data_IF_576206986421
#
_entry.id   IF_576206986421
#
_cell.length_a   1.000
_cell.length_b   1.000
_cell.length_c   1.000
_cell.angle_alpha   90.00
_cell.angle_beta   90.00
_cell.angle_gamma   90.00
#
_symmetry.space_group_name_H-M   'P 1'
#
loop_
_entity.id
_entity.type
_entity.pdbx_description
1 polymer ?
#
# COMPACT_ATOMS: atom_id res chain seq x y z
N UNK A 1 17.14 16.39 30.98
CA UNK A 1 16.56 16.08 32.27
C UNK A 1 17.72 16.41 33.70
N UNK A 2 17.29 17.07 34.49
CA UNK A 2 17.81 17.62 35.69
C UNK A 2 17.89 16.73 37.09
N UNK A 3 18.44 16.06 37.15
CA UNK A 3 18.26 15.16 38.98
C UNK A 3 19.43 16.09 39.64
N UNK A 4 18.22 16.36 41.03
CA UNK A 4 19.21 17.34 42.14
C UNK A 4 18.81 16.47 43.61
N UNK A 5 19.34 15.89 43.93
CA UNK A 5 19.24 15.68 45.50
C UNK A 5 19.00 16.68 46.49
N UNK A 6 17.20 16.67 47.18
CA UNK A 6 16.61 17.66 47.46
C UNK A 6 17.09 17.51 49.51
N UNK A 7 17.46 16.19 49.62
CA UNK A 7 17.78 15.85 51.24
C UNK A 7 18.48 14.74 50.98
N UNK A 8 19.00 14.28 51.85
CA UNK A 8 19.71 13.49 52.66
C UNK A 8 19.21 13.02 54.17
N UNK A 9 18.89 11.91 54.77
CA UNK A 9 18.85 10.99 55.70
C UNK A 9 19.72 11.30 57.13
N UNK A 10 19.04 11.51 58.25
CA UNK A 10 20.40 11.94 59.41
C UNK A 10 22.20 11.12 59.37
N UNK A 11 22.89 11.58 59.18
CA UNK A 11 23.78 10.87 59.60
C UNK A 11 25.28 10.79 58.30
N UNK A 12 24.24 11.82 56.71
CA UNK A 12 24.54 12.19 55.33
C UNK A 12 24.20 13.35 55.22
N UNK A 13 25.51 13.85 54.25
CA UNK A 13 25.40 15.66 53.75
C UNK A 13 25.71 15.40 52.02
N UNK A 14 24.90 16.12 51.75
CA UNK A 14 24.50 16.24 50.49
C UNK A 14 26.41 17.17 49.76
N UNK A 15 27.02 16.21 49.02
CA UNK A 15 28.28 16.25 48.46
C UNK A 15 28.60 17.72 47.74
N UNK A 16 29.31 18.40 47.20
CA UNK A 16 29.63 19.51 46.65
C UNK A 16 28.71 19.68 45.12
N UNK A 17 28.36 18.32 44.30
CA UNK A 17 27.94 18.26 42.91
C UNK A 17 26.31 17.55 43.48
N UNK A 18 25.76 18.14 44.11
CA UNK A 18 23.51 17.84 44.83
C UNK A 18 23.06 17.75 43.45
N UNK A 19 23.70 18.02 42.43
CA UNK A 19 22.81 18.22 40.97
C UNK A 19 23.43 17.46 39.71
N UNK A 20 22.93 16.65 39.27
CA UNK A 20 23.35 15.89 38.02
C UNK A 20 22.48 16.20 36.56
N UNK A 21 23.41 17.20 35.66
CA UNK A 21 22.80 16.90 34.38
C UNK A 21 22.51 15.57 33.43
N UNK A 22 21.69 15.10 33.13
CA UNK A 22 21.20 13.98 32.22
C UNK A 22 21.13 14.45 30.97
N UNK A 23 21.78 14.41 29.43
CA UNK A 23 21.79 14.70 28.47
C UNK A 23 20.78 13.63 28.49
N UNK A 24 19.88 13.55 27.54
CA UNK A 24 19.35 12.23 26.72
C UNK A 24 19.32 12.94 25.30
N UNK A 25 20.51 12.27 24.30
CA UNK A 25 20.24 12.32 23.02
C UNK A 25 19.40 11.70 22.50
N UNK A 26 18.51 12.93 21.48
CA UNK A 26 17.34 12.09 20.55
C UNK A 26 18.30 11.03 19.93
N UNK A 27 18.14 9.85 19.44
CA UNK A 27 18.73 9.15 18.46
C UNK A 27 17.84 8.59 17.55
N UNK A 28 16.45 8.58 17.50
CA UNK A 28 15.16 8.55 16.46
C UNK A 28 15.34 9.00 15.12
N UNK A 29 15.77 7.77 14.43
CA UNK A 29 15.47 7.63 12.58
C UNK A 29 14.88 8.86 12.77
N UNK A 30 14.72 9.68 12.17
CA UNK A 30 13.55 10.50 11.25
C UNK A 30 13.34 9.97 10.03
N UNK A 31 12.02 9.62 9.67
CA UNK A 31 11.78 8.80 8.81
C UNK A 31 10.62 10.23 7.87
N UNK A 32 11.25 10.58 6.80
CA UNK A 32 10.21 11.65 6.11
C UNK A 32 8.53 10.81 5.50
N UNK A 33 7.63 12.27 5.58
CA UNK A 33 6.35 11.30 4.76
C UNK A 33 6.11 12.06 3.44
N UNK A 34 6.03 11.28 2.27
CA UNK A 34 6.03 11.76 1.08
C UNK A 34 4.30 11.45 1.01
N UNK A 35 3.83 12.45 -0.20
CA UNK A 35 2.96 11.90 -1.32
C UNK A 35 3.12 10.60 -1.80
N UNK A 36 1.97 10.37 -2.13
CA UNK A 36 2.23 8.84 -3.41
C UNK A 36 2.97 9.39 -4.76
N UNK A 37 2.27 10.42 -4.81
CA UNK A 37 2.67 11.12 -6.22
C UNK A 37 4.34 11.03 -5.94
N UNK A 38 4.62 11.50 -5.11
CA UNK A 38 6.17 12.01 -4.92
C UNK A 38 7.52 10.86 -5.25
N UNK A 39 6.18 9.46 -4.94
CA UNK A 39 6.73 8.05 -4.96
C UNK A 39 6.88 7.33 -6.38
N UNK A 40 5.44 7.79 -7.53
CA UNK A 40 5.58 7.11 -8.47
C UNK A 40 6.39 7.92 -10.19
N UNK A 41 7.79 8.42 -9.91
CA UNK A 41 8.53 9.16 -10.79
C UNK A 41 9.20 7.73 -11.22
N UNK A 42 9.14 7.46 -12.51
CA UNK A 42 9.79 6.65 -12.80
C UNK A 42 11.47 6.87 -13.76
N UNK A 43 12.37 6.23 -14.07
CA UNK A 43 13.77 6.67 -14.37
C UNK A 43 13.54 5.50 -15.93
N UNK A 44 14.39 6.21 -16.75
CA UNK A 44 14.53 5.33 -18.45
C UNK A 44 14.25 3.50 -18.20
N UNK A 45 14.14 3.07 -17.39
CA UNK A 45 14.38 1.91 -17.39
C UNK A 45 12.58 1.32 -16.64
N UNK A 46 12.29 1.99 -16.47
CA UNK A 46 10.41 2.05 -15.27
C UNK A 46 10.65 1.46 -14.32
N UNK A 47 11.69 2.23 -13.55
CA UNK A 47 12.21 1.65 -12.11
C UNK A 47 12.22 3.22 -11.44
N UNK A 48 11.24 2.99 -10.19
CA UNK A 48 11.06 3.92 -9.28
C UNK A 48 12.18 5.02 -9.11
N UNK A 49 12.23 6.22 -9.16
CA UNK A 49 12.85 7.05 -8.91
C UNK A 49 13.63 7.19 -7.49
N UNK A 50 12.24 7.18 -6.87
CA UNK A 50 12.71 7.18 -5.41
C UNK A 50 12.73 5.24 -4.77
N UNK A 51 13.67 4.57 -5.84
CA UNK A 51 13.79 3.52 -5.06
C UNK A 51 14.95 3.06 -4.22
N UNK A 52 14.65 2.16 -3.43
CA UNK A 52 15.32 2.49 -1.64
C UNK A 52 15.20 3.36 -1.16
N UNK A 53 14.11 4.45 -1.20
CA UNK A 53 13.65 5.64 0.06
C UNK A 53 12.99 5.17 1.09
N UNK A 54 13.60 5.30 2.14
CA UNK A 54 12.25 4.68 3.31
C UNK A 54 11.94 6.00 3.60
N UNK A 55 10.67 5.80 3.92
CA UNK A 55 9.50 6.91 3.78
C UNK A 55 8.32 6.50 4.76
N UNK A 56 7.44 7.17 4.74
CA UNK A 56 6.07 7.40 5.55
C UNK A 56 5.33 7.32 4.21
N UNK A 57 4.03 6.94 3.98
CA UNK A 57 2.79 7.73 3.17
C UNK A 57 1.58 6.98 3.58
N UNK A 58 0.81 7.82 3.69
CA UNK A 58 -0.70 7.47 3.71
C UNK A 58 -1.71 7.57 2.89
N UNK A 59 -2.53 6.38 2.60
CA UNK A 59 -3.72 5.81 1.94
C UNK A 59 -5.08 5.01 2.62
N UNK A 60 -5.77 5.20 1.55
CA UNK A 60 -7.11 4.50 1.74
C UNK A 60 -6.63 3.10 1.13
N UNK A 61 -7.40 2.47 1.86
CA UNK A 61 -6.81 0.45 0.97
C UNK A 61 -8.03 0.68 -0.04
N UNK A 62 -7.82 -0.12 -1.07
CA UNK A 62 -8.08 -0.40 -1.66
C UNK A 62 -8.73 -2.26 -2.22
N UNK A 63 -9.64 -2.42 -2.26
CA UNK A 63 -9.99 -3.93 -2.81
C UNK A 63 -9.52 -4.88 -1.58
N UNK A 64 -8.56 -5.72 -1.89
CA UNK A 64 -8.32 -7.28 -1.23
C UNK A 64 -6.59 -7.67 -0.86
N UNK A 65 -6.84 -8.31 0.03
CA UNK A 65 -5.15 -8.87 0.09
C UNK A 65 -5.17 -10.42 -1.25
N UNK A 66 -4.15 -9.56 -1.80
CA UNK A 66 -3.59 -10.31 -3.20
C UNK A 66 -2.63 -11.55 -2.56
N UNK A 67 -2.45 -11.82 -1.75
CA UNK A 67 -1.60 -13.10 -0.56
C UNK A 67 -2.36 -13.93 -0.57
N UNK A 68 -3.82 -13.75 -0.35
CA UNK A 68 -5.39 -14.43 0.18
C UNK A 68 -4.68 -14.51 1.99
N UNK A 69 -5.93 -15.13 2.34
CA UNK A 69 -6.01 -15.41 3.32
C UNK A 69 -4.99 -16.71 3.99
N UNK A 70 -4.47 -17.56 3.27
CA UNK A 70 -4.09 -18.84 3.88
C UNK A 70 -2.04 -18.44 3.60
N UNK A 71 -1.95 -16.86 3.36
CA UNK A 71 -0.43 -16.36 3.31
C UNK A 71 -0.35 -15.70 4.74
N UNK A 72 1.01 -15.43 5.49
CA UNK A 72 1.51 -14.71 5.98
C UNK A 72 1.62 -13.06 5.17
N UNK A 73 1.98 -13.47 4.57
CA UNK A 73 2.17 -12.06 3.84
C UNK A 73 0.95 -11.56 3.19
N UNK A 74 0.96 -10.36 3.38
CA UNK A 74 -0.03 -8.73 2.71
C UNK A 74 0.53 -8.61 1.58
N UNK A 75 -0.53 -8.27 0.33
CA UNK A 75 -0.42 -7.22 -0.86
C UNK A 75 -1.33 -6.49 -1.02
N UNK A 76 -1.81 -5.58 -1.23
CA UNK A 76 -2.70 -4.78 -1.60
C UNK A 76 -2.67 -3.71 -1.94
N UNK A 77 -2.95 -2.77 -2.18
CA UNK A 77 -3.38 -1.34 -3.60
C UNK A 77 -3.67 -0.24 -2.03
N UNK A 78 -2.85 1.05 -1.74
CA UNK A 78 -3.73 1.94 -1.41
C UNK A 78 -3.51 3.37 -2.26
N UNK A 79 -4.66 4.25 -1.78
CA UNK A 79 -4.95 5.26 -2.63
C UNK A 79 -5.01 6.79 -1.51
N UNK A 80 -4.33 7.81 -2.41
CA UNK A 80 -4.39 8.93 -1.31
C UNK A 80 -5.31 10.15 -2.47
N UNK A 81 -6.69 9.46 -2.46
CA UNK A 81 -7.28 10.34 -3.79
C UNK A 81 -7.12 10.65 -4.91
N UNK A 82 -5.87 10.41 -5.38
CA UNK A 82 -4.93 11.23 -6.49
C UNK A 82 -4.35 9.77 -7.31
N UNK A 83 -4.00 9.24 -6.81
CA UNK A 83 -2.63 8.42 -7.00
C UNK A 83 -2.99 6.81 -5.95
N UNK A 84 -3.03 5.87 -6.95
CA UNK A 84 -2.59 4.59 -6.09
C UNK A 84 -1.43 4.07 -5.70
N UNK A 85 -0.65 2.93 -5.28
CA UNK A 85 0.70 2.70 -4.68
C UNK A 85 0.28 1.04 -4.26
N UNK A 86 1.44 0.08 -4.36
CA UNK A 86 1.26 -1.07 -4.15
C UNK A 86 2.01 -1.18 -3.24
N UNK A 87 1.40 -1.86 -2.05
CA UNK A 87 2.17 -2.41 -0.53
C UNK A 87 2.22 -3.66 -0.76
N UNK A 88 2.96 -4.57 -0.10
CA UNK A 88 3.87 -5.62 0.36
C UNK A 88 4.19 -5.58 1.77
N UNK A 89 4.14 -6.54 2.35
CA UNK A 89 4.56 -7.01 3.49
C UNK A 89 4.72 -8.32 4.26
N UNK A 90 6.08 -8.88 3.83
CA UNK A 90 5.95 -10.13 4.93
C UNK A 90 5.78 -10.28 6.20
N UNK A 91 5.00 -11.77 6.29
CA UNK A 91 4.96 -11.47 8.17
C UNK A 91 3.69 -10.81 8.88
N UNK A 92 2.49 -10.69 8.20
CA UNK A 92 2.01 -9.68 8.60
C UNK A 92 0.84 -10.37 9.42
N UNK A 93 0.69 -9.18 10.49
CA UNK A 93 -0.96 -9.85 11.12
C UNK A 93 -1.82 -8.49 11.11
N UNK A 94 -1.62 -7.66 9.79
CA UNK A 94 -2.68 -7.12 9.73
C UNK A 94 -3.71 -7.65 8.60
N UNK A 95 -5.03 -7.54 8.63
CA UNK A 95 -6.10 -7.84 7.95
C UNK A 95 -6.72 -6.61 7.13
N UNK A 96 -6.43 -7.25 5.70
CA UNK A 96 -6.56 -6.24 4.83
C UNK A 96 -8.56 -5.58 4.94
N UNK A 97 -8.77 -4.61 4.63
CA UNK A 97 -10.26 -3.81 4.50
C UNK A 97 -10.39 -3.00 3.84
N UNK A 98 -11.21 -2.67 2.88
CA UNK A 98 -11.19 -1.68 2.31
C UNK A 98 -11.87 -0.74 2.63
N UNK A 99 -11.36 0.82 1.95
CA UNK A 99 -12.11 1.62 3.12
C UNK A 99 -11.08 1.77 4.29
N UNK A 100 -10.19 1.09 4.68
CA UNK A 100 -9.58 1.31 5.89
C UNK A 100 -8.04 2.60 5.71
N UNK A 101 -8.15 3.34 6.18
CA UNK A 101 -6.66 4.49 6.05
C UNK A 101 -5.54 3.79 6.91
N UNK A 102 -4.64 3.57 6.27
CA UNK A 102 -3.57 2.96 6.93
C UNK A 102 -2.34 4.26 6.70
N UNK A 103 -0.98 4.02 7.85
CA UNK A 103 -0.03 4.99 7.30
C UNK A 103 0.55 3.63 6.91
N UNK A 104 1.87 3.65 6.18
CA UNK A 104 2.93 3.02 5.96
C UNK A 104 4.34 3.03 5.98
N UNK A 105 4.64 2.50 6.88
CA UNK A 105 6.26 3.02 6.50
C UNK A 105 7.48 1.88 6.36
N UNK A 106 7.71 1.93 5.17
CA UNK A 106 8.64 1.51 5.20
C UNK A 106 9.65 1.51 3.68
N UNK A 107 10.53 0.94 2.93
CA UNK A 107 11.21 1.08 1.56
C UNK A 107 10.19 0.68 0.43
N UNK A 108 10.74 2.07 -0.92
CA UNK A 108 9.95 2.30 -2.07
C UNK A 108 10.74 0.66 -2.24
N UNK A 109 9.93 0.20 -3.34
CA UNK A 109 10.55 -1.09 -4.25
C UNK A 109 9.87 -1.31 -5.35
N UNK A 110 10.39 -2.03 -6.34
CA UNK A 110 9.85 -2.22 -7.48
C UNK A 110 9.26 -4.06 -7.85
N UNK A 111 8.69 -4.46 -8.03
CA UNK A 111 8.12 -5.76 -8.55
C UNK A 111 7.06 -5.91 -9.39
N UNK A 112 8.28 -6.36 -10.72
CA UNK A 112 7.60 -7.04 -11.67
C UNK A 112 7.04 -5.52 -12.69
N UNK A 113 7.48 -4.78 -12.83
CA UNK A 113 7.06 -3.48 -13.51
C UNK A 113 6.18 -2.73 -12.29
N UNK A 114 5.88 -3.28 -11.27
CA UNK A 114 4.82 -2.15 -10.15
C UNK A 114 5.64 -1.61 -9.45
N UNK A 115 5.78 -0.36 -8.67
CA UNK A 115 5.96 0.30 -8.09
C UNK A 115 5.26 0.26 -7.00
N UNK A 116 5.85 -0.15 -5.48
CA UNK A 116 5.01 -0.83 -4.19
C UNK A 116 6.31 -0.24 -3.03
N UNK A 117 5.64 -0.13 -2.30
CA UNK A 117 6.16 -0.12 -0.91
C UNK A 117 6.14 -1.38 0.11
N UNK A 118 7.69 -1.90 0.04
CA UNK A 118 7.76 -2.96 1.29
C UNK A 118 7.71 -2.57 2.75
N UNK A 119 6.84 -2.64 3.03
CA UNK A 119 6.30 -1.88 4.24
C UNK A 119 7.28 -2.60 5.23
N UNK A 120 7.49 -1.80 6.62
CA UNK A 120 7.94 -2.34 7.81
C UNK A 120 7.21 -2.57 8.48
N UNK A 121 6.47 -1.42 8.66
CA UNK A 121 5.18 -1.40 9.67
C UNK A 121 3.58 -0.87 8.73
N UNK A 122 3.18 -1.13 9.05
CA UNK A 122 1.20 -0.96 8.22
C UNK A 122 0.43 -0.41 9.96
N UNK A 123 -0.02 0.80 9.98
CA UNK A 123 -0.42 1.40 10.95
C UNK A 123 -1.89 1.77 11.13
N UNK A 124 -3.05 1.17 11.05
CA UNK A 124 -4.30 1.46 10.90
C UNK A 124 -5.05 2.94 11.55
N UNK A 125 -5.55 3.32 11.13
CA UNK A 125 -5.62 5.16 10.80
C UNK A 125 -7.25 5.20 11.92
N UNK A 126 -8.02 4.87 10.56
CA UNK A 126 -10.02 4.59 10.63
C UNK A 126 -10.58 3.80 9.34
N UNK A 127 -10.97 3.36 9.61
CA UNK A 127 -12.19 2.78 9.07
C UNK A 127 -13.30 3.40 8.43
N UNK A 128 -14.18 3.07 6.99
CA UNK A 128 -15.19 3.45 6.52
C UNK A 128 -14.72 4.66 5.63
N UNK A 129 -13.86 4.70 4.96
CA UNK A 129 -13.06 5.86 4.66
C UNK A 129 -13.61 5.63 3.32
N UNK A 130 -14.26 7.35 2.33
CA UNK A 130 -14.50 7.27 0.83
C UNK A 130 -13.73 6.59 0.17
N UNK A 131 -13.92 5.48 -0.74
CA UNK A 131 -12.63 5.40 -2.05
C UNK A 131 -12.91 6.25 -3.02
N UNK A 132 -11.69 6.72 -3.83
CA UNK A 132 -11.72 7.33 -4.74
C UNK A 132 -12.72 7.02 -6.20
N UNK A 133 -12.96 8.32 -6.65
CA UNK A 133 -13.75 7.94 -8.00
C UNK A 133 -12.82 7.16 -8.90
N UNK A 134 -13.23 5.88 -9.56
CA UNK A 134 -12.47 5.34 -10.54
C UNK A 134 -11.90 5.87 -11.82
N UNK A 135 -10.73 6.13 -12.25
CA UNK A 135 -10.68 6.87 -13.55
C UNK A 135 -11.37 6.25 -14.68
N UNK A 136 -11.59 6.83 -15.38
CA UNK A 136 -11.92 6.32 -16.73
C UNK A 136 -10.54 6.13 -18.06
N UNK A 137 -10.50 5.29 -18.44
CA UNK A 137 -8.99 4.84 -19.06
C UNK A 137 -9.62 3.58 -20.79
N UNK A 138 -9.31 3.84 -21.29
CA UNK A 138 -9.11 2.96 -22.99
C UNK A 138 -7.57 2.13 -23.13
N UNK A 139 -6.93 2.78 -22.20
CA UNK A 139 -5.21 1.97 -22.29
C UNK A 139 -4.71 1.87 -21.25
N UNK A 140 -4.34 1.19 -21.06
CA UNK A 140 -3.25 0.47 -19.69
C UNK A 140 -2.01 1.15 -19.48
N UNK A 141 -1.57 1.68 -19.03
CA UNK A 141 -0.48 2.96 -19.26
C UNK A 141 -0.03 3.17 -17.75
N UNK A 142 1.33 3.74 -17.51
CA UNK A 142 2.05 4.19 -16.15
C UNK A 142 1.28 5.03 -15.58
N UNK A 143 0.68 5.68 -16.43
CA UNK A 143 -0.23 6.72 -15.75
C UNK A 143 -1.31 6.48 -15.06
N UNK A 144 -1.92 5.27 -15.12
CA UNK A 144 -3.04 4.63 -14.67
C UNK A 144 -2.43 3.71 -13.51
N UNK A 145 -1.47 3.06 -13.32
CA UNK A 145 -0.60 1.74 -12.83
C UNK A 145 -1.37 2.67 -11.21
N UNK A 146 -1.59 1.07 -10.67
CA UNK A 146 -2.21 1.09 -8.93
C UNK A 146 -3.87 2.29 -8.91
N UNK A 147 -3.97 2.84 -9.54
CA UNK A 147 -5.25 3.49 -9.65
C UNK A 147 -6.84 2.71 -9.76
N UNK A 148 -7.65 3.11 -8.84
CA UNK A 148 -8.93 2.35 -9.86
C UNK A 148 -9.47 2.61 -10.79
N UNK A 149 -9.58 2.28 -11.70
CA UNK A 149 -9.69 2.23 -13.44
C UNK A 149 -11.13 1.81 -13.26
N UNK A 150 -11.96 2.84 -14.55
CA UNK A 150 -13.09 1.93 -15.10
C UNK A 150 -12.88 1.92 -16.67
N UNK A 151 -13.17 0.46 -17.42
CA UNK A 151 -13.37 0.55 -18.69
C UNK A 151 -15.10 0.62 -18.96
N UNK A 152 -15.24 1.00 -19.67
CA UNK A 152 -16.69 1.62 -20.31
C UNK A 152 -17.05 0.43 -21.68
N UNK A 153 -18.67 0.19 -21.21
CA UNK A 153 -18.87 -0.39 -22.38
C UNK A 153 -17.86 -1.73 -22.62
N UNK A 154 -17.53 -2.44 -21.98
CA UNK A 154 -16.49 -3.42 -22.10
C UNK A 154 -17.59 -4.99 -21.90
N UNK A 155 -16.90 -6.08 -23.57
CA UNK A 155 -17.62 -7.07 -23.80
C UNK A 155 -16.75 -8.03 -23.71
N UNK A 156 -16.54 -8.97 -22.83
CA UNK A 156 -15.42 -10.18 -23.07
C UNK A 156 -15.53 -10.35 -24.64
N UNK A 157 -14.34 -10.64 -25.46
CA UNK A 157 -13.89 -11.18 -26.61
C UNK A 157 -13.99 -12.59 -26.60
N UNK A 158 -13.38 -13.63 -25.91
CA UNK A 158 -13.86 -15.08 -25.68
C UNK A 158 -13.85 -15.75 -24.27
N UNK A 159 -15.81 -15.78 -24.21
CA UNK A 159 -15.74 -16.27 -23.05
C UNK A 159 -14.91 -17.56 -22.50
N UNK A 160 -14.93 -18.12 -23.29
CA UNK A 160 -13.80 -19.62 -22.90
C UNK A 160 -12.47 -19.20 -21.67
N UNK A 161 -12.14 -17.67 -21.92
CA UNK A 161 -10.89 -17.61 -20.97
C UNK A 161 -11.70 -17.24 -19.56
N UNK A 162 -12.86 -17.08 -19.40
CA UNK A 162 -13.49 -16.96 -18.23
C UNK A 162 -13.37 -18.51 -17.41
N UNK A 163 -12.38 -18.77 -17.07
CA UNK A 163 -12.25 -20.26 -16.74
C UNK A 163 -12.31 -20.56 -15.03
N UNK A 164 -12.71 -19.23 -14.01
CA UNK A 164 -12.57 -19.64 -13.13
C UNK A 164 -11.70 -20.72 -12.27
N UNK A 165 -10.46 -20.62 -12.62
CA UNK A 165 -9.31 -21.54 -12.17
C UNK A 165 -8.08 -21.12 -11.82
N UNK A 166 -7.30 -21.88 -10.84
CA UNK A 166 -5.41 -21.85 -10.89
C UNK A 166 -5.96 -20.49 -9.99
N UNK A 167 -4.60 -19.70 -9.81
CA UNK A 167 -4.07 -18.17 -8.96
C UNK A 167 -4.85 -17.33 -9.61
N UNK A 168 -5.74 -17.16 -11.08
CA UNK A 168 -6.01 -16.35 -11.76
C UNK A 168 -6.10 -16.69 -13.05
N UNK A 169 -6.66 -15.98 -14.01
CA UNK A 169 -7.11 -16.28 -15.08
C UNK A 169 -6.93 -14.51 -16.09
N UNK A 170 -6.73 -14.57 -17.23
CA UNK A 170 -6.63 -13.13 -18.15
C UNK A 170 -7.51 -13.64 -18.81
N UNK A 171 -8.31 -12.55 -19.07
CA UNK A 171 -9.75 -11.98 -20.44
C UNK A 171 -9.68 -10.80 -21.27
N UNK A 172 -9.79 -10.91 -22.14
CA UNK A 172 -9.68 -9.75 -23.56
C UNK A 172 -11.24 -9.30 -23.46
N UNK A 173 -10.83 -8.35 -23.06
CA UNK A 173 -11.95 -7.57 -23.20
C UNK A 173 -12.31 -5.69 -24.24
N UNK A 174 -13.30 -5.59 -24.77
CA UNK A 174 -13.38 -4.54 -26.26
C UNK A 174 -14.37 -3.81 -25.47
N UNK A 175 -14.14 -2.68 -26.06
CA UNK A 175 -15.32 -1.39 -25.91
C UNK A 175 -15.91 -1.45 -27.28
N UNK A 176 -15.43 -1.88 -28.25
CA UNK A 176 -15.45 -1.96 -29.86
C UNK A 176 -14.65 -1.08 -30.62
N UNK A 177 -13.70 -0.74 -29.42
CA UNK A 177 -12.85 0.40 -30.39
C UNK A 177 -11.53 -0.07 -29.77
N UNK A 178 -11.13 -0.44 -28.70
CA UNK A 178 -10.21 -0.78 -27.47
C UNK A 178 -9.86 -1.81 -27.10
N UNK A 179 -9.32 -2.96 -27.00
CA UNK A 179 -9.04 -4.14 -26.32
C UNK A 179 -7.75 -3.67 -25.16
N UNK A 180 -8.36 -4.52 -24.26
CA UNK A 180 -7.34 -4.93 -23.08
C UNK A 180 -7.46 -6.15 -22.45
N UNK A 181 -6.21 -6.65 -21.69
CA UNK A 181 -6.20 -7.75 -20.99
C UNK A 181 -6.26 -7.66 -19.83
N UNK A 182 -7.52 -8.07 -18.84
CA UNK A 182 -7.84 -8.02 -17.48
C UNK A 182 -7.55 -9.14 -16.68
N UNK A 183 -6.96 -9.27 -15.27
CA UNK A 183 -6.54 -10.29 -14.86
C UNK A 183 -7.61 -10.48 -13.67
N UNK A 184 -8.32 -11.67 -13.66
CA UNK A 184 -8.76 -12.06 -12.60
C UNK A 184 -8.22 -12.66 -11.27
N UNK A 185 -8.10 -12.42 -10.68
CA UNK A 185 -7.17 -13.15 -9.01
C UNK A 185 -8.65 -13.75 -8.25
N UNK A 186 -7.31 -14.53 -7.94
CA UNK A 186 -8.03 -15.93 -7.32
C UNK A 186 -8.47 -15.38 -5.85
N UNK A 187 -8.24 -13.76 -5.07
CA UNK A 187 -8.44 -13.53 -4.10
C UNK A 187 -9.41 -12.35 -4.15
N UNK A 188 -9.78 -12.26 -5.63
CA UNK A 188 -10.79 -11.55 -5.60
C UNK A 188 -12.05 -12.46 -5.72
N UNK A 189 -12.86 -13.31 -4.53
CA UNK A 189 -13.50 -13.88 -4.75
C UNK A 189 -14.94 -14.19 -5.11
N UNK A 190 -15.37 -12.97 -4.81
CA UNK A 190 -16.75 -12.87 -5.40
C UNK A 190 -16.55 -12.86 -7.03
N UNK A 191 -15.42 -11.88 -7.57
CA UNK A 191 -15.89 -12.29 -9.04
C UNK A 191 -15.20 -13.51 -9.37
N UNK A 192 -13.95 -13.79 -9.07
CA UNK A 192 -13.64 -15.37 -9.29
C UNK A 192 -14.44 -16.26 -9.57
N UNK A 193 -15.45 -16.01 -8.28
CA UNK A 193 -16.11 -17.13 -8.92
C UNK A 193 -17.51 -16.76 -9.43
N UNK A 194 -17.82 -16.32 -9.90
CA UNK A 194 -19.20 -15.92 -10.63
C UNK A 194 -18.85 -16.03 -12.03
N UNK A 195 -19.99 -16.50 -13.01
CA UNK A 195 -19.89 -16.64 -14.18
C UNK A 195 -19.74 -15.82 -15.09
N UNK A 196 -19.09 -15.95 -16.26
CA UNK A 196 -18.67 -14.91 -16.83
C UNK A 196 -20.45 -14.03 -17.05
N UNK A 197 -19.80 -12.83 -17.39
CA UNK A 197 -20.65 -11.31 -17.74
C UNK A 197 -21.38 -11.60 -18.38
N UNK A 198 -22.60 -12.04 -18.96
CA UNK A 198 -23.22 -11.71 -20.78
C UNK A 198 -23.77 -10.54 -20.76
N UNK A 199 -23.42 -9.45 -22.04
CA UNK A 199 -23.76 -8.43 -22.36
C UNK A 199 -22.75 -7.27 -21.86
N UNK A 200 -23.20 -6.12 -21.89
CA UNK A 200 -22.77 -5.22 -21.89
C UNK A 200 -22.83 -4.10 -20.62
#
# INVERSE_FOLDING_TARGET
LTFSIASVTSGLTIGATASHVLTIADNDIYIPTYSISDLKGLDANFVPDSNSVMCKVVGVVLGVDMQGTASSNVSFTIHNGTDGFGVFRANSTYTVNEGDQVRIIGTVGHFNGLAQMNADSIVFISANNTLPTPVVFTVLDEAIESNLGRFNNATIIDPTQWTNSGSGFNVDITNGTDTIVIRVDKDVVDVFNAPAPTGT
#
